data_IF_710083910209
#
_entry.id   IF_710083910209
#
_cell.length_a   1.000
_cell.length_b   1.000
_cell.length_c   1.000
_cell.angle_alpha   90.00
_cell.angle_beta   90.00
_cell.angle_gamma   90.00
#
_symmetry.space_group_name_H-M   'P 1'
#
loop_
_entity.id
_entity.type
_entity.pdbx_description
1 polymer ?
#
# COMPACT_ATOMS: atom_id res chain seq x y z
N UNK A 1 3.87 13.51 18.31
CA UNK A 1 3.92 12.47 18.17
C UNK A 1 3.44 12.06 19.88
N UNK A 2 2.77 11.05 20.10
CA UNK A 2 2.20 10.57 21.29
C UNK A 2 0.89 9.65 20.92
N UNK A 3 0.21 9.80 19.73
CA UNK A 3 -0.35 8.96 19.37
C UNK A 3 -0.45 7.13 19.61
N UNK A 4 -1.58 6.68 20.60
CA UNK A 4 -1.28 5.46 21.03
C UNK A 4 -1.82 4.34 19.90
N UNK A 5 -0.93 4.41 19.07
CA UNK A 5 -1.25 2.85 18.28
C UNK A 5 -1.35 2.10 18.47
N UNK A 6 -2.66 1.26 18.48
CA UNK A 6 -2.98 0.03 18.72
C UNK A 6 -1.80 -1.38 18.00
N UNK A 7 -0.78 -1.70 19.46
CA UNK A 7 0.09 -3.06 19.10
C UNK A 7 -0.30 -4.34 17.96
N UNK A 8 -1.59 -4.06 17.35
CA UNK A 8 -2.40 -4.86 16.28
C UNK A 8 -1.97 -4.06 15.25
N UNK A 9 -1.94 -2.82 15.28
CA UNK A 9 -1.91 -2.39 13.94
C UNK A 9 -0.11 -2.00 13.12
N UNK A 10 0.54 -2.38 14.24
CA UNK A 10 2.17 -2.27 14.07
C UNK A 10 2.18 -3.60 13.52
N UNK A 11 2.06 -4.49 14.33
CA UNK A 11 1.96 -6.09 13.51
C UNK A 11 1.56 -6.12 12.48
N UNK A 12 0.49 -5.31 12.01
CA UNK A 12 -0.08 -5.17 10.93
C UNK A 12 0.75 -4.95 9.61
N UNK A 13 1.15 -3.64 9.91
CA UNK A 13 2.26 -3.29 9.32
C UNK A 13 3.74 -4.03 9.19
N UNK A 14 4.07 -4.63 10.24
CA UNK A 14 5.51 -5.19 9.75
C UNK A 14 4.66 -6.66 9.11
N UNK A 15 3.69 -7.35 8.82
CA UNK A 15 3.37 -8.30 8.24
C UNK A 15 2.96 -7.43 6.56
N UNK A 16 2.79 -6.46 6.52
CA UNK A 16 2.83 -5.83 5.23
C UNK A 16 4.34 -5.92 4.70
N UNK A 17 5.40 -5.00 5.30
CA UNK A 17 6.56 -4.85 5.00
C UNK A 17 7.49 -6.05 4.83
N UNK A 18 6.91 -7.35 5.39
CA UNK A 18 7.82 -8.81 5.00
C UNK A 18 7.26 -9.28 3.96
N UNK A 19 5.97 -8.69 3.77
CA UNK A 19 5.95 -9.08 1.79
C UNK A 19 6.70 -8.29 0.73
N UNK A 20 7.24 -6.72 1.13
CA UNK A 20 7.95 -5.91 0.68
C UNK A 20 9.32 -6.23 0.34
N UNK A 21 10.08 -7.25 1.70
CA UNK A 21 11.27 -7.89 1.81
C UNK A 21 10.88 -9.06 0.80
N UNK A 22 10.01 -9.47 0.49
CA UNK A 22 10.05 -10.79 -0.44
C UNK A 22 9.97 -10.36 -2.00
N UNK A 23 10.24 -9.21 -2.44
CA UNK A 23 10.50 -8.11 -3.36
C UNK A 23 8.89 -8.29 -4.00
N UNK A 24 7.73 -8.18 -3.45
CA UNK A 24 6.23 -8.10 -3.86
C UNK A 24 6.24 -6.28 -4.03
N UNK A 25 5.75 -5.64 -5.08
CA UNK A 25 5.59 -4.40 -5.03
C UNK A 25 4.22 -4.13 -4.53
N UNK A 26 2.96 -4.81 -4.92
CA UNK A 26 1.54 -4.55 -4.91
C UNK A 26 0.98 -5.79 -4.02
N UNK A 27 -0.22 -5.95 -3.43
CA UNK A 27 -0.58 -6.92 -3.01
C UNK A 27 -2.46 -6.84 -2.93
N UNK A 28 -2.69 -8.05 -3.49
CA UNK A 28 -4.47 -7.57 -3.29
C UNK A 28 -4.93 -7.43 -1.97
N UNK A 29 -6.23 -6.63 -2.28
CA UNK A 29 -7.62 -5.79 -1.05
C UNK A 29 -7.42 -7.14 -0.41
N UNK A 30 -8.03 -8.60 -0.98
CA UNK A 30 -8.49 -9.77 -0.26
C UNK A 30 -6.91 -10.55 0.58
N UNK A 31 -5.77 -9.97 0.59
CA UNK A 31 -4.24 -10.46 0.95
C UNK A 31 -4.21 -9.70 2.34
N UNK A 32 -4.42 -8.41 1.97
CA UNK A 32 -4.40 -7.44 2.84
C UNK A 32 -5.52 -7.42 4.33
N UNK A 33 -6.61 -7.72 3.91
CA UNK A 33 -7.50 -8.42 4.89
C UNK A 33 -7.13 -9.56 5.81
N UNK A 34 -7.05 -10.34 4.84
CA UNK A 34 -6.13 -11.88 5.33
C UNK A 34 -5.14 -11.56 6.88
N UNK A 35 -4.40 -10.33 6.52
CA UNK A 35 -3.15 -10.14 7.06
C UNK A 35 -4.05 -9.68 8.37
N UNK A 36 -4.72 -8.88 8.29
CA UNK A 36 -5.64 -7.90 9.07
C UNK A 36 -5.70 -8.43 9.84
N UNK A 37 -6.82 -9.48 9.68
CA UNK A 37 -7.56 -10.81 10.62
C UNK A 37 -6.64 -11.52 11.11
N UNK A 38 -5.05 -11.99 10.45
CA UNK A 38 -4.58 -12.45 11.21
C UNK A 38 -3.71 -12.14 12.19
N UNK A 39 -4.10 -10.96 12.98
CA UNK A 39 -3.46 -9.91 13.61
C UNK A 39 -4.45 -9.25 14.68
N UNK A 40 -5.68 -9.90 13.77
CA UNK A 40 -6.73 -9.45 15.28
C UNK A 40 -7.72 -8.20 14.51
N UNK A 41 -7.50 -7.72 13.28
CA UNK A 41 -8.36 -7.06 13.07
C UNK A 41 -9.39 -7.34 12.39
N UNK A 42 -10.81 -7.28 12.67
CA UNK A 42 -11.79 -8.00 11.60
C UNK A 42 -12.51 -7.13 11.31
N UNK A 43 -12.82 -6.03 11.75
CA UNK A 43 -13.63 -5.23 11.09
C UNK A 43 -13.58 -4.48 10.02
N UNK A 44 -13.84 -4.31 8.71
CA UNK A 44 -13.39 -4.21 7.28
C UNK A 44 -13.26 -2.16 7.60
N UNK A 45 -14.27 -1.74 8.57
CA UNK A 45 -13.78 -0.54 8.46
C UNK A 45 -12.45 0.00 9.46
N UNK A 46 -12.03 -1.09 10.51
CA UNK A 46 -10.49 -1.09 11.05
C UNK A 46 -9.81 -1.40 10.05
N UNK A 47 -9.61 -2.13 9.13
CA UNK A 47 -8.39 -2.56 7.89
C UNK A 47 -8.81 -1.29 6.83
N UNK A 48 -9.69 -0.60 7.03
CA UNK A 48 -9.58 0.57 5.57
C UNK A 48 -9.01 1.49 6.50
N UNK A 49 -8.98 1.86 8.22
CA UNK A 49 -8.49 2.84 8.76
C UNK A 49 -7.19 2.60 8.94
N UNK A 50 -6.48 1.46 9.15
CA UNK A 50 -5.21 1.28 9.91
C UNK A 50 -4.51 1.21 7.64
N UNK A 51 -5.30 0.93 6.77
CA UNK A 51 -4.97 1.15 5.63
C UNK A 51 -4.50 2.83 5.05
N UNK A 52 -5.38 3.39 5.27
CA UNK A 52 -5.44 4.55 5.54
C UNK A 52 -4.16 5.60 6.10
N UNK A 53 -4.06 4.72 7.60
CA UNK A 53 -2.67 5.48 8.06
C UNK A 53 -1.68 5.26 7.72
N UNK A 54 -1.87 3.88 7.26
CA UNK A 54 -0.36 3.42 6.45
C UNK A 54 -0.13 4.31 5.07
N UNK A 55 -1.46 4.58 4.93
CA UNK A 55 -1.35 5.56 3.02
C UNK A 55 -0.43 6.91 3.86
N UNK A 56 -1.21 7.70 4.08
CA UNK A 56 -1.19 9.11 4.68
C UNK A 56 0.50 8.75 5.57
N UNK A 57 0.72 7.84 6.21
CA UNK A 57 2.25 8.07 6.64
C UNK A 57 3.21 7.26 5.32
N UNK A 58 2.91 7.27 3.85
CA UNK A 58 3.52 7.09 3.14
C UNK A 58 4.12 5.19 2.86
N UNK A 59 3.58 4.81 4.31
CA UNK A 59 4.68 3.70 3.86
C UNK A 59 3.49 2.37 2.82
N UNK A 60 2.86 2.65 3.03
CA UNK A 60 1.86 1.83 1.49
C UNK A 60 1.25 3.46 0.63
N UNK A 61 0.59 2.89 -0.87
CA UNK A 61 -0.35 3.39 -1.82
C UNK A 61 -1.71 2.82 -1.62
N UNK A 62 -2.66 3.34 -1.25
CA UNK A 62 -3.58 2.61 -1.49
C UNK A 62 -4.86 3.43 -2.19
N UNK A 63 -5.24 3.41 -2.98
CA UNK A 63 -6.55 4.14 -3.89
C UNK A 63 -7.73 3.77 -4.10
N UNK A 64 -8.58 4.33 -3.18
CA UNK A 64 -9.66 3.94 -2.96
C UNK A 64 -11.25 4.50 -4.30
N UNK A 65 -10.17 3.88 -5.57
CA UNK A 65 -11.30 4.17 -6.66
C UNK A 65 -11.59 3.10 -7.64
N UNK A 66 -12.42 3.01 -8.45
CA UNK A 66 -12.93 2.59 -9.10
C UNK A 66 -12.21 0.98 -9.62
N UNK A 67 -11.20 1.46 -10.31
CA UNK A 67 -10.03 0.90 -11.21
C UNK A 67 -9.32 0.25 -9.64
N UNK A 68 -8.62 0.78 -8.68
CA UNK A 68 -7.92 0.70 -8.42
C UNK A 68 -7.68 -0.28 -6.65
N UNK A 69 -9.68 0.05 -6.25
CA UNK A 69 -9.62 -0.74 -4.65
C UNK A 69 -8.62 -1.68 -4.31
N UNK A 70 -9.34 -2.51 -5.81
CA UNK A 70 -8.61 -4.06 -5.71
C UNK A 70 -6.92 -4.26 -5.11
N UNK A 71 -6.51 -3.13 -5.17
CA UNK A 71 -5.13 -3.72 -5.56
C UNK A 71 -4.28 -2.40 -4.05
N UNK A 72 -3.20 -2.64 -3.46
CA UNK A 72 -2.87 -2.03 -2.46
C UNK A 72 -1.25 -1.86 -2.70
N UNK A 73 -0.67 -0.97 -2.99
CA UNK A 73 1.07 -0.90 -3.07
C UNK A 73 1.56 -0.59 -2.21
N UNK A 74 2.34 -1.69 -1.65
CA UNK A 74 3.05 -1.74 -0.82
C UNK A 74 4.24 -1.55 -0.69
N UNK A 75 4.95 -1.35 -2.14
CA UNK A 75 6.11 -0.34 -2.50
C UNK A 75 6.15 1.07 -3.14
N UNK A 76 6.17 2.10 -2.16
CA UNK A 76 5.91 3.13 -3.01
C UNK A 76 6.78 4.05 -3.97
N UNK A 77 8.32 3.52 -3.95
CA UNK A 77 9.24 3.94 -4.42
C UNK A 77 8.66 2.88 -5.85
N UNK A 78 8.53 1.81 -6.14
CA UNK A 78 8.25 1.17 -7.74
C UNK A 78 7.59 1.83 -7.92
N UNK A 79 5.98 2.41 -7.58
CA UNK A 79 4.71 2.64 -8.23
C UNK A 79 5.28 4.39 -8.55
N UNK A 80 6.55 4.81 -8.25
CA UNK A 80 6.77 6.06 -8.24
C UNK A 80 8.05 5.97 -9.78
N UNK A 81 8.66 4.84 -9.66
CA UNK A 81 9.44 4.73 -10.54
C UNK A 81 9.29 4.05 -12.01
N UNK A 82 7.91 3.28 -11.86
CA UNK A 82 7.04 3.25 -12.83
C UNK A 82 6.29 4.31 -13.67
N UNK A 83 5.81 5.76 -12.74
CA UNK A 83 4.96 6.51 -13.39
C UNK A 83 6.16 7.39 -13.77
N UNK A 84 7.12 7.67 -13.30
CA UNK A 84 8.85 8.02 -13.94
C UNK A 84 8.77 7.90 -15.30
N UNK A 85 8.91 6.80 -15.59
CA UNK A 85 9.07 5.97 -16.86
C UNK A 85 7.60 6.74 -18.01
N UNK A 86 6.61 6.40 -17.16
CA UNK A 86 5.31 6.51 -17.97
C UNK A 86 5.13 8.15 -18.65
N UNK A 87 5.67 9.24 -17.79
CA UNK A 87 5.74 10.64 -17.86
C UNK A 87 7.29 11.05 -18.71
N UNK A 88 8.10 10.06 -18.52
CA UNK A 88 9.40 10.70 -19.55
C UNK A 88 9.40 10.29 -20.83
N UNK A 89 8.44 8.87 -20.52
CA UNK A 89 7.90 8.23 -22.79
C UNK A 89 7.63 9.48 -23.30
N UNK A 90 6.71 10.39 -22.54
CA UNK A 90 5.81 11.51 -23.73
C UNK A 90 6.93 12.56 -24.07
N UNK A 91 8.39 12.75 -23.49
CA UNK A 91 9.42 13.51 -23.21
C UNK A 91 10.33 13.36 -24.29
N UNK A 92 9.89 12.15 -25.27
CA UNK A 92 10.71 11.60 -26.21
C UNK A 92 10.56 12.13 -27.52
N UNK A 93 11.73 13.45 -27.73
CA UNK A 93 11.67 13.87 -28.77
C UNK A 93 11.89 13.50 -29.98
N UNK A 94 10.78 12.65 -30.52
CA UNK A 94 10.96 12.12 -31.96
C UNK A 94 11.19 12.87 -32.77
N UNK A 95 12.34 13.06 -33.33
CA UNK A 95 13.04 13.98 -34.36
C UNK A 95 11.92 13.32 -35.49
N UNK A 96 11.30 14.05 -36.31
CA UNK A 96 11.19 13.50 -37.43
C UNK A 96 11.33 14.37 -38.42
#
# INVERSE_FOLDING_TARGET
>A
MGEKIPKVWLNFENRILSERMKKKNYLKWEMIRQFAMDQGIFDERDVKMAVQLLHDLGTIQYFDNDFLRDYVVINPQWIVDVMACVVSAQSSPIQV
#
